data_IF_442593606242
#
_entry.id   IF_442593606242
#
_cell.length_a   1.000
_cell.length_b   1.000
_cell.length_c   1.000
_cell.angle_alpha   90.00
_cell.angle_beta   90.00
_cell.angle_gamma   90.00
#
_symmetry.space_group_name_H-M   'P 1'
#
loop_
_entity.id
_entity.type
_entity.pdbx_description
1 polymer ?
#
# COMPACT_ATOMS: atom_id res chain seq x y z
N UNK A 1 13.61 0.96 -0.14
CA UNK A 1 13.19 1.11 -1.74
C UNK A 1 11.96 0.62 -2.07
N UNK A 2 11.96 -0.56 -2.18
CA UNK A 2 11.26 -1.25 -2.61
C UNK A 2 9.64 -1.64 -2.06
N UNK A 3 10.08 -1.09 -0.44
CA UNK A 3 8.39 -1.12 0.24
C UNK A 3 7.83 0.47 -0.09
N UNK A 4 8.43 1.35 -0.53
CA UNK A 4 7.73 2.00 -1.11
C UNK A 4 7.12 2.03 -2.19
N UNK A 5 8.14 1.55 -3.05
CA UNK A 5 7.48 1.69 -4.55
C UNK A 5 5.93 0.24 -4.28
N UNK A 6 6.55 -0.80 -3.66
CA UNK A 6 4.98 -1.59 -3.73
C UNK A 6 3.95 -0.88 -2.75
N UNK A 7 4.02 -0.21 -1.83
CA UNK A 7 3.00 0.35 -1.27
C UNK A 7 2.40 2.12 -2.62
N UNK A 8 3.47 2.22 -2.89
CA UNK A 8 2.82 3.44 -4.00
C UNK A 8 1.99 2.42 -5.15
N UNK A 9 2.41 1.51 -5.63
CA UNK A 9 2.04 0.60 -6.64
C UNK A 9 0.65 0.36 -6.01
N UNK A 10 1.19 -0.35 -4.77
CA UNK A 10 -0.43 -0.91 -4.40
C UNK A 10 -2.07 -0.09 -4.16
N UNK A 11 -1.50 1.35 -3.80
CA UNK A 11 -2.33 2.41 -3.61
C UNK A 11 -2.66 2.58 -4.94
N UNK A 12 -1.88 2.80 -6.26
CA UNK A 12 -2.92 2.81 -7.21
C UNK A 12 -3.56 1.92 -7.58
N UNK A 13 -3.58 0.55 -7.41
CA UNK A 13 -3.60 -0.60 -8.10
C UNK A 13 -5.32 -0.65 -7.06
N UNK A 14 -5.53 -0.11 -5.86
CA UNK A 14 -6.77 0.09 -5.50
C UNK A 14 -7.25 1.40 -5.48
N UNK A 15 -7.36 2.45 -6.22
CA UNK A 15 -8.33 3.16 -6.87
C UNK A 15 -7.94 4.63 -5.82
N UNK A 16 -7.08 4.43 -4.80
CA UNK A 16 -6.30 5.36 -3.95
C UNK A 16 -5.42 5.27 -3.98
N UNK A 17 -4.79 6.22 -5.26
CA UNK A 17 -3.75 6.92 -5.72
C UNK A 17 -3.14 7.83 -4.41
N UNK A 18 -1.28 7.89 -4.40
CA UNK A 18 -1.10 8.57 -3.70
C UNK A 18 -0.22 9.46 -4.22
N UNK A 19 0.29 10.47 -4.20
CA UNK A 19 1.13 11.38 -4.91
C UNK A 19 3.04 10.92 -4.59
N UNK A 20 3.91 10.76 -5.43
CA UNK A 20 5.00 9.90 -5.16
C UNK A 20 5.83 10.97 -4.03
N UNK A 21 5.69 12.25 -4.19
CA UNK A 21 6.15 13.27 -2.86
C UNK A 21 5.36 13.16 -1.58
N UNK A 22 4.49 12.47 -1.44
CA UNK A 22 3.59 11.80 -0.40
C UNK A 22 4.45 10.56 0.27
N UNK A 23 4.32 9.98 -0.64
CA UNK A 23 4.99 8.26 -0.21
C UNK A 23 6.47 8.30 0.02
N UNK A 24 7.39 9.48 -0.74
CA UNK A 24 8.77 9.61 -0.36
C UNK A 24 8.68 10.75 1.29
N UNK A 25 8.03 11.13 1.45
CA UNK A 25 8.13 12.28 2.60
C UNK A 25 7.96 11.15 3.76
N UNK A 26 7.08 10.60 4.22
CA UNK A 26 5.82 9.53 4.70
C UNK A 26 7.32 8.48 5.17
N UNK A 27 7.15 7.98 4.13
CA UNK A 27 8.39 7.01 3.99
C UNK A 27 9.73 7.50 5.40
N UNK A 28 10.12 8.46 4.79
CA UNK A 28 11.57 8.86 5.12
C UNK A 28 11.17 9.36 6.47
N UNK A 29 9.88 9.82 7.03
CA UNK A 29 9.72 9.93 8.52
C UNK A 29 9.62 8.34 8.90
N UNK A 30 8.90 7.42 8.97
CA UNK A 30 9.02 6.12 9.72
C UNK A 30 10.48 5.70 9.22
N UNK A 31 11.03 5.63 8.73
CA UNK A 31 12.28 5.15 8.27
C UNK A 31 13.88 6.09 9.46
N UNK A 32 13.07 7.01 9.43
CA UNK A 32 14.32 8.31 10.17
C UNK A 32 13.50 8.34 11.71
N UNK A 33 13.24 7.79 12.49
CA UNK A 33 13.24 8.01 13.59
C UNK A 33 13.08 8.90 15.04
N UNK A 34 13.83 9.64 14.09
CA UNK A 34 14.60 10.53 15.47
C UNK A 34 15.30 12.16 14.91
N UNK A 35 14.96 12.31 13.67
CA UNK A 35 15.17 14.04 13.08
C UNK A 35 14.66 13.77 11.58
N UNK A 36 13.43 14.64 11.39
CA UNK A 36 12.90 14.68 10.54
C UNK A 36 13.85 16.08 9.64
N UNK A 37 15.03 15.73 9.19
CA UNK A 37 15.97 16.49 8.10
C UNK A 37 15.31 16.36 7.17
N UNK A 38 14.99 17.93 6.55
CA UNK A 38 14.03 17.76 5.59
C UNK A 38 14.48 17.25 4.27
N UNK A 39 14.32 16.79 3.44
CA UNK A 39 15.04 16.59 2.23
C UNK A 39 14.90 17.13 1.42
N UNK A 40 15.98 17.52 0.80
CA UNK A 40 16.53 18.37 -0.16
C UNK A 40 16.10 18.17 -1.62
N UNK A 41 15.83 19.10 -2.33
CA UNK A 41 14.78 18.82 -3.53
C UNK A 41 15.43 17.28 -4.71
N UNK A 42 16.75 17.54 -4.84
CA UNK A 42 17.55 16.52 -5.21
C UNK A 42 17.50 15.17 -4.86
N UNK A 43 17.41 15.15 -3.46
CA UNK A 43 17.30 13.95 -2.61
C UNK A 43 15.78 13.29 -2.81
N UNK A 44 14.60 14.18 -3.17
CA UNK A 44 13.23 13.76 -3.72
C UNK A 44 13.52 13.61 -4.85
N UNK A 45 14.21 13.88 -5.71
CA UNK A 45 14.16 13.28 -7.16
C UNK A 45 15.23 12.27 -7.46
N UNK A 46 16.05 12.04 -6.73
CA UNK A 46 16.88 10.69 -6.63
C UNK A 46 16.08 9.64 -5.77
N UNK A 47 15.28 9.72 -4.96
CA UNK A 47 13.93 9.12 -5.06
C UNK A 47 12.77 8.59 -5.84
N UNK A 48 12.28 9.82 -6.43
CA UNK A 48 11.66 9.36 -7.02
C UNK A 48 12.21 8.60 -8.41
N UNK A 49 13.52 8.98 -8.91
CA UNK A 49 13.66 7.79 -9.82
C UNK A 49 14.00 6.60 -9.30
N UNK A 50 14.29 6.48 -8.13
CA UNK A 50 14.63 4.95 -7.25
C UNK A 50 13.47 4.51 -7.64
N UNK A 51 12.37 4.86 -6.76
CA UNK A 51 10.99 4.25 -7.10
C UNK A 51 10.36 3.93 -7.68
N UNK A 52 10.30 4.90 -9.42
CA UNK A 52 9.66 4.17 -10.45
C UNK A 52 10.47 3.68 -11.09
N UNK A 53 12.09 3.59 -10.94
CA UNK A 53 12.67 1.91 -11.16
C UNK A 53 12.20 0.58 -10.73
N UNK A 54 12.18 0.80 -9.43
CA UNK A 54 11.34 -0.51 -8.83
C UNK A 54 10.08 -0.90 -8.85
N UNK A 55 9.37 0.04 -9.11
CA UNK A 55 7.91 0.06 -9.65
C UNK A 55 7.84 -0.67 -10.94
N UNK A 56 8.68 -0.55 -11.72
CA UNK A 56 9.16 -1.14 -13.68
C UNK A 56 9.42 -2.65 -13.38
N UNK A 57 10.33 -2.64 -12.34
CA UNK A 57 10.94 -4.07 -11.49
C UNK A 57 9.75 -5.09 -11.20
N UNK A 58 8.84 -4.75 -10.25
CA UNK A 58 7.49 -5.18 -9.22
C UNK A 58 6.96 -5.35 -10.71
N UNK A 59 6.14 -4.24 -11.11
CA UNK A 59 5.22 -4.91 -12.73
C UNK A 59 5.61 -6.14 -13.36
N UNK A 60 7.19 -5.67 -13.95
CA UNK A 60 7.76 -7.10 -14.70
C UNK A 60 7.92 -8.36 -13.72
N UNK A 61 7.89 -8.32 -12.75
CA UNK A 61 8.07 -9.01 -11.72
C UNK A 61 6.99 -10.37 -11.33
N UNK A 62 5.95 -9.15 -11.45
CA UNK A 62 4.72 -9.98 -11.12
C UNK A 62 3.75 -9.94 -12.39
N UNK A 63 4.53 -9.76 -13.68
CA UNK A 63 4.24 -10.15 -15.11
C UNK A 63 2.56 -9.20 -14.54
N UNK A 64 2.27 -8.21 -14.32
CA UNK A 64 0.79 -7.46 -14.22
C UNK A 64 -0.06 -7.98 -12.92
N UNK A 65 0.40 -9.24 -12.66
CA UNK A 65 -0.63 -9.66 -11.84
C UNK A 65 -0.89 -9.14 -10.70
N UNK A 66 -1.44 -8.03 -10.64
CA UNK A 66 -1.23 -6.93 -9.12
C UNK A 66 -3.07 -7.28 -8.55
N UNK A 67 -3.59 -7.64 -9.20
CA UNK A 67 -5.09 -8.01 -8.52
C UNK A 67 -4.65 -9.40 -7.49
N UNK A 68 -5.21 -8.74 -5.90
CA UNK A 68 -4.98 -9.47 -5.02
C UNK A 68 -6.26 -9.97 -4.12
N UNK A 69 -6.66 -11.45 -4.10
CA UNK A 69 -7.73 -11.68 -3.06
C UNK A 69 -6.95 -11.69 -1.49
N UNK A 70 -7.97 -10.46 -0.99
CA UNK A 70 -7.96 -10.25 0.31
C UNK A 70 -8.67 -11.33 0.95
N UNK A 71 -8.28 -11.98 2.19
CA UNK A 71 -9.57 -12.82 3.03
C UNK A 71 -10.78 -11.89 3.61
N UNK A 72 -10.33 -10.60 3.80
CA UNK A 72 -11.68 -9.85 4.85
C UNK A 72 -12.90 -9.98 4.37
N UNK A 73 -13.27 -9.48 3.14
CA UNK A 73 -15.05 -10.28 2.61
C UNK A 73 -15.29 -11.96 3.17
N UNK A 74 -14.53 -12.50 3.09
CA UNK A 74 -14.82 -14.12 3.25
C UNK A 74 -15.41 -13.92 4.82
N UNK A 75 -14.09 -13.24 5.49
CA UNK A 75 -14.43 -13.04 7.48
C UNK A 75 -15.90 -12.28 7.51
N UNK A 76 -15.26 -10.77 6.82
CA UNK A 76 -16.83 -10.26 7.26
C UNK A 76 -18.23 -11.64 6.68
N UNK A 77 -18.83 -12.10 5.26
CA UNK A 77 -20.01 -13.06 5.16
C UNK A 77 -20.00 -13.83 6.28
N UNK A 78 -18.75 -14.67 6.75
CA UNK A 78 -18.87 -15.39 7.89
C UNK A 78 -19.32 -15.26 9.19
N UNK A 79 -19.24 -14.36 9.38
CA UNK A 79 -19.30 -12.78 10.82
C UNK A 79 -20.80 -12.34 10.59
N UNK A 80 -21.39 -12.40 9.55
CA UNK A 80 -22.77 -11.41 9.20
C UNK A 80 -24.29 -12.98 9.34
N UNK A 81 -23.14 -14.00 8.48
CA UNK A 81 -24.26 -15.25 8.01
C UNK A 81 -23.98 -15.87 9.99
N UNK A 82 -23.20 -16.00 10.72
CA UNK A 82 -23.44 -16.28 12.31
C UNK A 82 -24.53 -15.60 12.61
N UNK A 83 -24.12 -13.89 12.65
CA UNK A 83 -25.06 -13.24 13.59
C UNK A 83 -26.49 -13.03 13.43
N UNK A 84 -26.12 -13.40 12.03
CA UNK A 84 -28.22 -13.65 11.49
C UNK A 84 -28.70 -15.17 12.13
N UNK A 85 -28.09 -15.85 11.76
CA UNK A 85 -28.34 -17.71 12.95
C UNK A 85 -28.33 -17.55 14.05
N UNK A 86 -27.73 -16.63 15.03
CA UNK A 86 -27.88 -16.64 16.05
C UNK A 86 -29.24 -16.02 16.61
N UNK A 87 -29.19 -14.63 15.93
CA UNK A 87 -30.72 -14.10 15.95
C UNK A 87 -31.95 -15.23 15.69
N UNK A 88 -32.04 -15.62 14.42
CA UNK A 88 -32.87 -16.93 14.35
C UNK A 88 -32.75 -17.71 15.58
N UNK A 89 -32.11 -17.63 16.18
CA UNK A 89 -32.25 -18.92 17.26
C UNK A 89 -32.55 -18.57 18.83
N UNK A 90 -31.94 -16.91 18.71
CA UNK A 90 -32.55 -16.29 19.78
C UNK A 90 -33.55 -15.32 19.44
N UNK A 91 -34.57 -14.77 19.14
CA UNK A 91 -35.44 -13.67 19.07
C UNK A 91 -35.56 -12.90 19.88
#
# INVERSE_FOLDING_TARGET
>A
RICAASLFLACKVEEFPRTLRDVIENTGKVLRRKKAEELTKEMIEQYAEDIVLHENILLSTLGFSLMVDHPHPIIIKTIQALGSMLNDVFP
#
